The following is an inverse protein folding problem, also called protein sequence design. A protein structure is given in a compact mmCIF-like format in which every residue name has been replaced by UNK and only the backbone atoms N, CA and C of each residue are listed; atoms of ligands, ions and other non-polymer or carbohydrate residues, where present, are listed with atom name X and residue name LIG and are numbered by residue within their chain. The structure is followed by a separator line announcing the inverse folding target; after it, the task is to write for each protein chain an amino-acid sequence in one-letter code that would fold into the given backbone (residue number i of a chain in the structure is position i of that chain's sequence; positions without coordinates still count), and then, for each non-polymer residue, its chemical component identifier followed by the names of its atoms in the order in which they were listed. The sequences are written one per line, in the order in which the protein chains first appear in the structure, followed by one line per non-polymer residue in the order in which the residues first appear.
data_IF_122083503937
#
_entry.id   IF_122083503937
#
_cell.length_a   1.000
_cell.length_b   1.000
_cell.length_c   1.000
_cell.angle_alpha   90.00
_cell.angle_beta   90.00
_cell.angle_gamma   90.00
#
_symmetry.space_group_name_H-M   'P 1'
#
loop_
_entity.id
_entity.type
_entity.pdbx_description
1 polymer ?
#
# COMPACT_ATOMS: atom_id res chain seq x y z
N UNK A 1 0.12 9.33 -4.14
CA UNK A 1 -1.33 8.53 -2.95
C UNK A 1 -2.64 8.85 -3.47
N UNK A 2 -3.00 8.68 -5.10
CA UNK A 2 -4.16 9.14 -5.46
C UNK A 2 -5.01 7.99 -5.62
N UNK A 3 -3.93 6.64 -5.87
CA UNK A 3 -3.92 5.73 -6.85
C UNK A 3 -5.11 4.49 -6.00
N UNK A 4 -4.67 4.86 -4.53
CA UNK A 4 -4.76 3.72 -3.41
C UNK A 4 -6.63 4.12 -3.09
N UNK A 5 -6.75 5.80 -2.93
CA UNK A 5 -8.24 6.02 -2.92
C UNK A 5 -9.07 5.12 -4.22
N UNK A 6 -8.60 5.46 -5.04
CA UNK A 6 -9.41 4.95 -6.20
C UNK A 6 -9.67 3.44 -6.03
N UNK A 7 -8.85 2.68 -5.83
CA UNK A 7 -9.25 0.84 -5.40
C UNK A 7 -10.13 0.87 -4.42
N UNK A 8 -10.17 1.63 -3.31
CA UNK A 8 -11.05 1.50 -2.24
C UNK A 8 -12.83 1.91 -2.69
N UNK A 9 -12.67 3.30 -3.24
CA UNK A 9 -14.32 3.68 -3.78
C UNK A 9 -14.61 3.07 -4.88
N UNK A 10 -13.33 2.16 -5.46
CA UNK A 10 -14.43 1.43 -6.54
C UNK A 10 -14.78 -0.34 -5.79
N UNK A 11 -14.12 -0.56 -4.79
CA UNK A 11 -14.07 -1.96 -4.27
C UNK A 11 -15.66 -1.77 -3.60
N UNK A 12 -15.66 -0.64 -3.19
CA UNK A 12 -17.04 -0.51 -2.63
C UNK A 12 -18.44 -0.03 -2.78
N UNK A 13 -18.36 0.94 -4.11
CA UNK A 13 -19.00 0.95 -5.07
C UNK A 13 -19.73 -0.60 -6.14
N UNK A 14 -18.62 -1.18 -5.92
CA UNK A 14 -19.19 -2.44 -6.61
C UNK A 14 -19.98 -3.58 -5.53
N UNK A 15 -19.25 -3.61 -4.40
CA UNK A 15 -19.90 -4.37 -3.62
C UNK A 15 -21.55 -3.65 -3.16
N UNK A 16 -21.54 -2.67 -3.27
CA UNK A 16 -22.88 -1.30 -2.59
C UNK A 16 -24.06 -2.14 -4.22
N UNK A 17 -23.52 -2.15 -5.21
CA UNK A 17 -24.47 -2.67 -6.42
C UNK A 17 -24.28 -4.04 -6.27
N UNK A 18 -23.52 -4.94 -5.76
CA UNK A 18 -23.42 -6.31 -5.89
C UNK A 18 -24.66 -6.67 -4.83
N UNK A 19 -24.77 -5.93 -3.68
CA UNK A 19 -25.75 -6.17 -2.04
C UNK A 19 -26.87 -6.03 -2.84
N UNK A 20 -27.45 -4.67 -3.37
CA UNK A 20 -28.41 -4.45 -4.57
C UNK A 20 -29.14 -5.22 -5.08
N UNK A 21 -28.51 -5.47 -6.00
CA UNK A 21 -28.55 -6.54 -7.42
C UNK A 21 -29.52 -7.85 -6.47
N UNK A 22 -28.50 -8.74 -5.31
CA UNK A 22 -28.85 -9.85 -4.72
C UNK A 22 -29.49 -9.23 -3.29
N UNK A 23 -30.47 -8.85 -3.15
CA UNK A 23 -31.35 -8.23 -1.48
C UNK A 23 -30.36 -8.58 -0.75
N UNK A 24 -29.00 -7.83 -0.26
CA UNK A 24 -28.70 -7.69 0.49
C UNK A 24 -29.00 -6.88 1.36
N UNK A 25 -29.50 -6.07 2.22
CA UNK A 25 -29.43 -5.33 3.33
C UNK A 25 -28.30 -4.65 4.01
N UNK A 26 -27.09 -4.92 2.95
CA UNK A 26 -25.91 -3.71 3.73
C UNK A 26 -25.50 -2.40 2.93
N UNK A 27 -25.13 -1.41 3.40
CA UNK A 27 -24.61 -1.03 2.70
C UNK A 27 -22.86 -0.30 3.15
N UNK A 28 -22.19 -0.67 2.37
CA UNK A 28 -20.82 0.12 2.89
C UNK A 28 -20.46 1.54 2.78
N UNK A 29 -19.87 2.54 3.65
CA UNK A 29 -20.22 3.61 3.16
C UNK A 29 -18.37 3.98 3.78
N UNK A 30 -17.47 4.59 3.04
CA UNK A 30 -16.43 5.12 3.05
C UNK A 30 -16.11 6.22 3.43
N UNK A 31 -15.24 6.73 4.91
CA UNK A 31 -14.80 7.68 5.45
C UNK A 31 -13.43 8.13 5.22
N UNK A 32 -13.31 9.11 4.33
CA UNK A 32 -11.52 9.31 3.95
C UNK A 32 -11.40 10.66 4.05
N UNK A 33 -10.31 10.49 5.28
CA UNK A 33 -9.66 11.79 5.67
C UNK A 33 -8.80 12.11 4.76
N UNK A 34 -8.63 13.20 4.45
CA UNK A 34 -7.97 13.87 3.53
C UNK A 34 -7.46 15.66 3.53
N UNK A 35 -6.85 16.13 3.30
CA UNK A 35 -6.44 17.65 3.59
C UNK A 35 -7.46 18.77 3.38
N UNK A 36 -7.89 18.53 3.08
CA UNK A 36 -9.97 19.06 2.18
C UNK A 36 -10.89 19.02 3.30
N UNK A 37 -11.05 17.72 3.93
CA UNK A 37 -12.04 17.40 4.82
C UNK A 37 -11.25 17.18 6.48
N UNK A 38 -10.47 17.15 6.78
CA UNK A 38 -9.90 17.07 8.13
C UNK A 38 -8.42 17.80 8.50
N UNK A 39 -8.82 17.76 10.19
CA UNK A 39 -7.35 18.41 10.33
C UNK A 39 -6.65 17.63 10.83
N UNK A 40 -6.68 16.56 10.59
CA UNK A 40 -5.60 15.13 10.69
C UNK A 40 -4.87 15.44 10.41
N UNK A 41 -2.95 15.43 10.59
CA UNK A 41 -2.05 15.35 9.46
C UNK A 41 -1.90 13.44 8.99
N UNK A 42 -1.77 13.33 7.93
CA UNK A 42 -1.82 12.18 7.59
C UNK A 42 -0.63 11.57 8.36
N UNK A 43 0.13 11.95 8.60
CA UNK A 43 1.68 11.55 9.29
C UNK A 43 0.84 11.07 10.92
N UNK A 44 -0.14 11.19 11.41
CA UNK A 44 -1.02 11.32 12.62
C UNK A 44 -2.28 10.15 12.32
N UNK A 45 -2.51 9.19 11.07
CA UNK A 45 -3.34 8.98 11.21
C UNK A 45 -3.38 7.64 11.70
N UNK A 46 -2.22 6.82 11.80
CA UNK A 46 -2.49 5.97 12.38
C UNK A 46 -2.84 5.87 14.09
N UNK A 47 -2.16 7.12 14.72
CA UNK A 47 -2.60 7.18 16.08
C UNK A 47 -4.25 7.51 15.77
N UNK A 48 -4.92 8.04 15.07
CA UNK A 48 -6.21 8.22 15.00
C UNK A 48 -6.97 6.73 14.88
N UNK A 49 -6.43 6.07 14.15
CA UNK A 49 -7.12 4.91 14.35
C UNK A 49 -6.62 4.09 15.31
N UNK A 50 -5.68 4.41 16.32
CA UNK A 50 -5.41 3.57 17.71
C UNK A 50 -6.55 4.30 19.01
N UNK A 51 -6.76 5.53 18.30
CA UNK A 51 -7.33 6.32 19.46
C UNK A 51 -8.73 5.72 19.48
N UNK A 52 -9.27 5.94 18.31
CA UNK A 52 -10.91 5.28 17.55
C UNK A 52 -10.89 3.72 18.17
N UNK A 53 -9.94 2.73 18.04
CA UNK A 53 -10.11 1.40 18.38
C UNK A 53 -9.83 1.19 20.10
N UNK A 54 -9.32 2.24 20.55
CA UNK A 54 -9.63 2.30 21.98
C UNK A 54 -10.64 2.59 22.46
N UNK A 55 -11.41 3.62 21.75
CA UNK A 55 -12.48 4.55 22.26
C UNK A 55 -13.78 3.01 22.55
N UNK A 56 -14.57 3.08 23.56
CA UNK A 56 -15.64 2.19 23.99
C UNK A 56 -16.72 1.93 22.80
N UNK A 57 -17.46 0.61 22.46
CA UNK A 57 -18.47 0.38 21.72
C UNK A 57 -19.41 1.76 20.84
N UNK A 58 -19.61 2.60 22.19
CA UNK A 58 -20.62 3.20 22.34
C UNK A 58 -20.35 4.33 21.38
N UNK A 59 -18.81 4.79 21.42
CA UNK A 59 -18.34 6.06 20.50
C UNK A 59 -18.02 5.58 19.70
N UNK A 60 -17.09 4.61 18.88
CA UNK A 60 -16.60 3.98 17.91
C UNK A 60 -18.03 4.16 16.99
N UNK A 61 -17.98 4.54 15.30
CA UNK A 61 -18.51 4.29 14.61
C UNK A 61 -18.67 3.71 13.32
N UNK A 62 -17.74 2.95 13.56
CA UNK A 62 -16.58 2.59 12.53
C UNK A 62 -16.91 0.99 12.39
N UNK A 63 -17.26 0.12 11.60
CA UNK A 63 -16.95 -1.25 12.13
C UNK A 63 -16.05 -1.87 11.22
N UNK A 64 -15.11 -1.27 9.77
CA UNK A 64 -14.07 -1.41 8.92
C UNK A 64 -13.44 -0.20 9.40
N UNK A 65 -12.04 -0.86 9.22
CA UNK A 65 -10.71 -0.11 10.03
C UNK A 65 -9.69 -0.80 8.20
N UNK A 66 -9.08 0.48 7.35
CA UNK A 66 -8.09 -0.04 6.33
C UNK A 66 -6.79 1.21 7.03
N UNK A 67 -5.94 0.14 7.19
CA UNK A 67 -4.53 0.41 7.71
C UNK A 67 -3.45 -0.24 7.50
N UNK A 68 -2.25 0.20 7.51
CA UNK A 68 -1.10 -0.56 7.17
C UNK A 68 -0.42 -1.81 8.23
N UNK A 69 -0.53 -3.01 7.36
CA UNK A 69 -0.11 -4.33 8.13
C UNK A 69 1.07 -3.67 9.39
N UNK A 70 1.64 -3.07 9.15
CA UNK A 70 2.72 -2.67 9.65
C UNK A 70 1.85 -2.72 11.13
N UNK A 71 1.03 -2.25 11.43
CA UNK A 71 0.34 -1.76 12.63
C UNK A 71 0.00 -2.33 13.50
N UNK A 72 -0.40 -3.83 12.90
CA UNK A 72 -1.05 -5.14 13.47
C UNK A 72 -0.78 -5.53 14.55
N UNK A 73 0.66 -5.56 15.62
CA UNK A 73 0.93 -5.65 16.87
C UNK A 73 0.20 -4.35 17.57
N UNK A 74 -0.21 -3.60 17.08
CA UNK A 74 -0.06 -2.34 17.84
C UNK A 74 -1.96 -2.19 18.02
N UNK A 75 -3.02 -2.43 16.48
CA UNK A 75 -4.41 -2.26 16.82
C UNK A 75 -4.39 -4.10 17.32
N UNK A 76 -4.09 -5.16 16.78
CA UNK A 76 -4.38 -6.47 17.19
C UNK A 76 -5.45 -6.67 18.09
N UNK A 77 -4.92 -5.98 19.62
CA UNK A 77 -5.66 -6.20 20.82
C UNK A 77 -6.83 -5.86 20.71
N UNK A 78 -7.69 -5.04 19.66
CA UNK A 78 -8.92 -4.66 19.67
C UNK A 78 -9.35 -4.99 18.20
N UNK A 79 -9.03 -5.94 17.63
CA UNK A 79 -9.60 -6.49 16.53
C UNK A 79 -10.23 -7.70 16.26
N UNK A 80 -11.41 -8.21 15.97
CA UNK A 80 -11.60 -9.66 16.14
C UNK A 80 -10.64 -10.57 15.90
N UNK A 81 -10.82 -11.75 16.36
CA UNK A 81 -10.15 -13.25 15.35
C UNK A 81 -11.04 -13.69 14.26
N UNK A 82 -10.57 -12.98 12.95
CA UNK A 82 -11.48 -13.23 11.85
C UNK A 82 -11.37 -14.72 11.54
N UNK A 83 -10.92 -15.93 12.00
CA UNK A 83 -10.89 -17.16 11.87
C UNK A 83 -12.55 -17.46 13.36
N UNK A 84 -12.85 -16.82 13.54
CA UNK A 84 -13.72 -16.98 14.39
C UNK A 84 -14.75 -16.31 13.80
N UNK A 85 -15.38 -15.64 12.86
CA UNK A 85 -16.05 -15.02 11.77
C UNK A 85 -16.15 -15.38 10.77
N UNK A 86 -15.26 -16.05 10.18
CA UNK A 86 -15.26 -16.28 8.19
C UNK A 86 -15.20 -17.69 8.35
N UNK A 87 -15.89 -18.09 7.51
CA UNK A 87 -15.84 -19.16 6.86
C UNK A 87 -13.75 -19.72 6.42
N UNK A 88 -13.20 -20.78 6.97
CA UNK A 88 -11.58 -21.06 6.79
C UNK A 88 -11.65 -20.84 4.99
N UNK A 89 -12.59 -21.54 4.27
CA UNK A 89 -12.36 -21.30 2.43
C UNK A 89 -11.69 -19.66 2.17
N UNK A 90 -12.47 -18.50 2.99
CA UNK A 90 -12.11 -17.44 2.63
C UNK A 90 -11.06 -16.83 2.57
N UNK A 91 -10.18 -17.29 3.99
CA UNK A 91 -9.17 -17.03 4.90
C UNK A 91 -7.90 -18.08 3.75
N UNK A 92 -8.05 -18.70 3.25
CA UNK A 92 -7.23 -19.66 2.64
C UNK A 92 -7.32 -19.31 1.09
N UNK A 93 -7.80 -18.07 0.62
CA UNK A 93 -7.96 -17.52 -0.57
C UNK A 93 -6.75 -16.38 -0.94
N UNK A 94 -6.32 -16.38 0.51
CA UNK A 94 -4.89 -15.28 0.69
C UNK A 94 -3.55 -16.21 0.98
N UNK A 95 -2.67 -15.39 0.22
CA UNK A 95 -1.39 -16.06 0.53
C UNK A 95 -0.60 -16.16 2.35
N UNK A 96 -0.51 -17.48 2.78
CA UNK A 96 -0.24 -17.94 4.02
C UNK A 96 0.95 -16.61 4.53
N UNK A 97 1.82 -16.78 3.09
CA UNK A 97 3.05 -15.47 3.99
C UNK A 97 2.68 -14.23 4.22
N UNK A 98 2.26 -13.59 3.66
CA UNK A 98 1.48 -12.06 3.38
C UNK A 98 0.52 -12.71 4.82
N UNK A 99 -0.26 -13.12 4.78
CA UNK A 99 -1.30 -13.05 6.15
C UNK A 99 -0.48 -13.03 7.38
N UNK A 100 1.01 -13.95 7.46
CA UNK A 100 1.78 -14.23 8.60
C UNK A 100 2.60 -12.75 8.62
N UNK A 101 2.86 -12.20 7.89
CA UNK A 101 3.66 -10.94 7.92
C UNK A 101 2.69 -9.65 8.24
N UNK A 102 1.78 -9.55 7.78
CA UNK A 102 0.80 -8.13 7.94
C UNK A 102 -0.45 -8.43 8.89
N UNK A 103 -1.11 -9.59 8.99
CA UNK A 103 -2.43 -9.68 9.46
C UNK A 103 -2.34 -10.65 10.73
N UNK A 104 -1.35 -11.25 11.18
CA UNK A 104 -1.66 -11.88 12.81
C UNK A 104 -0.81 -10.97 13.61
N UNK A 105 -1.91 -11.03 14.97
CA UNK A 105 -1.88 -10.78 16.22
C UNK A 105 -2.15 -12.22 17.51
N UNK A 106 -1.24 -12.20 18.27
CA UNK A 106 -1.05 -13.57 19.14
C UNK A 106 -1.97 -15.02 18.45
N UNK A 107 -1.19 -15.13 17.37
CA UNK A 107 -1.83 -16.13 16.48
C UNK A 107 -3.37 -15.97 16.08
N UNK A 108 -4.09 -15.17 16.07
CA UNK A 108 -5.02 -15.09 15.41
C UNK A 108 -5.05 -13.95 14.41
N UNK A 109 -5.58 -14.69 13.61
CA UNK A 109 -5.92 -13.31 11.95
C UNK A 109 -6.48 -12.30 12.40
N UNK A 110 -6.45 -11.25 12.26
CA UNK A 110 -6.82 -10.10 12.53
C UNK A 110 -7.44 -8.97 11.89
N UNK A 111 -6.76 -9.26 10.35
CA UNK A 111 -7.23 -8.40 9.39
C UNK A 111 -6.94 -8.88 8.07
N UNK A 112 -7.47 -8.70 7.13
CA UNK A 112 -7.14 -9.08 5.65
C UNK A 112 -6.48 -8.36 4.82
N UNK A 113 -5.57 -8.50 3.88
CA UNK A 113 -4.71 -8.09 2.66
C UNK A 113 -5.74 -7.14 1.67
N UNK A 114 -5.61 -6.18 1.58
CA UNK A 114 -6.18 -5.28 0.16
C UNK A 114 -5.74 -5.20 -0.88
N UNK A 115 -4.62 -4.48 -0.82
CA UNK A 115 -3.67 -3.80 -1.56
C UNK A 115 -1.73 -4.39 -0.79
N UNK A 116 -0.92 -4.51 -1.42
CA UNK A 116 0.19 -4.57 -1.66
C UNK A 116 1.33 -4.14 -2.28
N UNK A 117 1.84 -3.14 -1.56
CA UNK A 117 3.03 -2.37 -2.29
C UNK A 117 4.47 -2.85 -2.10
N UNK A 118 5.11 -2.42 -3.51
CA UNK A 118 6.78 -3.44 -3.12
C UNK A 118 7.50 -1.71 -3.50
N UNK A 119 8.45 -1.99 -2.75
CA UNK A 119 9.48 -1.15 -3.97
C UNK A 119 10.31 -1.99 -5.12
N UNK A 120 10.21 -1.24 -6.14
CA UNK A 120 10.54 -1.71 -7.49
C UNK A 120 11.73 -0.87 -8.15
N UNK A 121 12.72 -1.36 -8.57
CA UNK A 121 13.53 -0.06 -10.06
C UNK A 121 12.77 -0.21 -11.45
N UNK A 122 12.91 1.24 -11.67
CA UNK A 122 11.73 1.04 -13.03
C UNK A 122 13.12 1.78 -13.62
N UNK A 123 13.48 0.91 -14.79
CA UNK A 123 14.46 0.87 -16.11
C UNK A 123 14.41 1.69 -17.10
N UNK A 124 14.71 2.56 -17.77
CA UNK A 124 14.26 3.02 -18.79
C UNK A 124 15.19 2.14 -20.29
N UNK A 125 14.33 0.69 -20.69
CA UNK A 125 14.72 -0.04 -21.68
C UNK A 125 15.84 0.70 -23.08
N UNK A 126 14.73 1.72 -23.63
CA UNK A 126 15.43 2.36 -24.53
C UNK A 126 16.90 2.88 -24.48
N UNK A 127 17.20 3.34 -23.30
CA UNK A 127 18.57 3.85 -22.92
C UNK A 127 19.37 2.71 -23.08
N UNK A 128 18.94 2.04 -22.08
CA UNK A 128 19.69 0.59 -21.81
C UNK A 128 20.31 -0.31 -23.17
N UNK A 129 19.28 -0.43 -24.03
CA UNK A 129 19.44 -1.15 -25.65
C UNK A 129 20.55 -0.60 -26.08
N UNK A 130 20.06 1.49 -26.27
CA UNK A 130 20.62 2.39 -27.13
C UNK A 130 22.42 2.09 -26.63
N UNK A 131 22.69 1.37 -25.32
CA UNK A 131 24.21 1.46 -24.89
C UNK A 131 24.57 -0.08 -24.69
N UNK A 132 23.62 -1.05 -25.59
CA UNK A 132 23.85 -2.55 -25.09
C UNK A 132 24.19 -3.15 -23.65
N UNK A 133 23.24 -2.04 -22.66
CA UNK A 133 23.51 -2.73 -21.55
C UNK A 133 22.21 -3.70 -20.65
N UNK A 134 22.08 -4.39 -19.95
CA UNK A 134 20.94 -5.12 -19.40
C UNK A 134 20.32 -4.59 -17.70
N UNK A 135 19.52 -5.15 -17.75
CA UNK A 135 18.84 -4.65 -16.59
C UNK A 135 19.71 -4.87 -15.60
N UNK A 136 20.15 -3.86 -14.56
CA UNK A 136 21.22 -4.48 -13.23
C UNK A 136 20.03 -5.35 -12.47
N UNK A 137 20.80 -6.40 -11.79
CA UNK A 137 20.63 -7.22 -10.89
C UNK A 137 21.15 -6.91 -10.06
N UNK A 138 22.46 -6.43 -9.89
CA UNK A 138 22.80 -5.74 -7.99
C UNK A 138 23.10 -4.53 -8.44
N UNK A 139 22.89 -3.97 -6.76
CA UNK A 139 23.70 -2.54 -6.95
C UNK A 139 24.85 -2.35 -7.38
N UNK A 140 26.15 -3.06 -7.46
CA UNK A 140 27.34 -2.89 -8.31
C UNK A 140 27.28 -2.83 -9.81
N UNK A 141 26.30 -3.87 -10.38
CA UNK A 141 25.94 -3.49 -11.61
C UNK A 141 24.91 -2.00 -11.99
N UNK A 142 24.19 -1.45 -11.20
CA UNK A 142 23.23 -0.58 -11.36
C UNK A 142 24.46 0.44 -10.94
N UNK A 143 25.25 0.82 -10.27
CA UNK A 143 26.03 1.94 -10.37
C UNK A 143 26.98 1.88 -11.63
N UNK A 144 27.70 0.75 -11.64
CA UNK A 144 28.44 1.19 -12.86
C UNK A 144 27.96 1.48 -13.96
N UNK A 145 26.40 0.34 -14.12
CA UNK A 145 25.71 0.67 -15.92
C UNK A 145 25.32 2.14 -15.67
N UNK A 146 24.65 3.29 -15.01
CA UNK A 146 24.62 4.12 -14.45
C UNK A 146 25.43 5.35 -14.64
N UNK A 147 26.79 5.05 -14.22
CA UNK A 147 27.77 5.49 -14.52
C UNK A 147 28.04 5.99 -16.03
N UNK A 148 28.45 4.43 -16.67
CA UNK A 148 28.87 4.04 -17.77
C UNK A 148 28.03 5.21 -18.53
N UNK A 149 26.84 5.01 -18.85
CA UNK A 149 25.55 5.89 -19.40
C UNK A 149 25.68 6.98 -19.54
N UNK A 150 25.92 7.73 -17.96
CA UNK A 150 25.89 9.10 -17.71
C UNK A 150 26.93 9.60 -18.24
N UNK A 151 28.60 9.20 -18.48
CA UNK A 151 29.20 9.70 -18.96
C UNK A 151 29.45 9.63 -20.20
N UNK A 152 28.97 8.75 -21.08
CA UNK A 152 28.48 8.31 -22.66
C UNK A 152 27.15 9.82 -23.09
N UNK A 153 26.35 10.11 -22.37
CA UNK A 153 25.52 10.68 -22.59
C UNK A 153 25.69 12.21 -22.46
N UNK A 154 27.07 12.53 -21.53
CA UNK A 154 27.84 14.11 -21.20
C UNK A 154 28.72 13.86 -22.27
N UNK A 155 29.47 12.93 -22.87
CA UNK A 155 30.35 12.96 -24.05
C UNK A 155 29.02 13.30 -25.30
N UNK A 156 27.81 13.13 -25.54
CA UNK A 156 27.28 13.67 -26.74
C UNK A 156 26.32 14.66 -25.89
N UNK A 157 27.07 16.05 -25.63
CA UNK A 157 26.06 17.03 -24.76
C UNK A 157 25.16 16.73 -23.88
N UNK A 158 24.23 15.49 -24.04
CA UNK A 158 23.42 15.68 -22.82
C UNK A 158 23.42 15.49 -21.59
N UNK A 159 24.12 17.13 -20.58
CA UNK A 159 24.22 17.40 -19.58
C UNK A 159 23.06 17.22 -18.66
N UNK A 160 21.99 17.37 -18.98
CA UNK A 160 20.70 17.15 -18.08
C UNK A 160 20.11 15.68 -17.69
N UNK A 161 21.43 14.82 -17.97
CA UNK A 161 20.66 13.36 -17.90
C UNK A 161 21.36 13.38 -16.84
N UNK A 162 19.86 12.73 -16.07
CA UNK A 162 20.07 11.95 -14.46
C UNK A 162 20.24 9.92 -14.66
N UNK A 163 21.17 9.65 -14.17
CA UNK A 163 21.31 8.20 -14.56
C UNK A 163 20.37 7.78 -13.39
N UNK A 164 19.96 8.08 -12.05
CA UNK A 164 18.46 7.96 -10.71
C UNK A 164 18.12 8.68 -10.44
N UNK A 165 16.86 8.70 -10.83
CA UNK A 165 15.99 9.64 -9.56
C UNK A 165 14.95 8.58 -8.60
N UNK A 166 15.93 9.10 -7.30
CA UNK A 166 15.20 8.04 -6.12
C UNK A 166 13.93 8.60 -5.68
N UNK A 167 13.43 9.96 -5.98
CA UNK A 167 12.17 10.51 -6.00
C UNK A 167 12.56 11.04 -4.72
N UNK A 168 13.51 12.03 -4.96
CA UNK A 168 14.03 13.17 -3.57
C UNK A 168 13.99 14.09 -4.54
N UNK A 169 13.39 14.96 -3.94
CA UNK A 169 12.89 16.66 -4.21
C UNK A 169 13.72 17.60 -4.24
N UNK A 170 15.25 17.32 -4.15
CA UNK A 170 15.67 18.02 -3.29
C UNK A 170 17.11 17.93 -5.23
N UNK A 171 17.29 19.08 -5.74
CA UNK A 171 18.67 19.16 -6.59
C UNK A 171 19.56 18.61 -5.78
N UNK A 172 20.48 17.72 -6.42
CA UNK A 172 21.79 17.41 -6.38
C UNK A 172 23.04 17.93 -7.09
#
# INVERSE_FOLDING_TARGET
MDGENQVFSKLINDFNKYAVENDIDIQININLFTFNNSTINPEEFESTIETLLKMNETMNKYDLYIYDGLYTNNFGPYLYDLKSILPEKHINMYDDTIIKETSLYDNHIVSLPITLGYKTLYSNEKILKKYNKTIPKTWDEFLTTSKYIMDEEYKSNNMDFLPYNGFFDGKF
#
